data_IF_750712253789
#
_entry.id   IF_750712253789
#
_cell.length_a   1.000
_cell.length_b   1.000
_cell.length_c   1.000
_cell.angle_alpha   90.00
_cell.angle_beta   90.00
_cell.angle_gamma   90.00
#
_symmetry.space_group_name_H-M   'P 1'
#
loop_
_entity.id
_entity.type
_entity.pdbx_description
1 polymer ?
#
# COMPACT_ATOMS: atom_id res chain seq x y z
N UNK A 1 28.70 21.63 8.71
CA UNK A 1 27.02 20.59 8.93
C UNK A 1 26.29 20.62 7.95
N UNK A 2 25.25 19.69 7.81
CA UNK A 2 24.43 19.50 6.67
C UNK A 2 23.30 20.55 6.36
N UNK A 3 23.38 21.54 5.50
CA UNK A 3 22.45 22.02 5.21
C UNK A 3 20.74 22.22 5.63
N UNK A 4 19.74 22.82 6.23
CA UNK A 4 18.81 22.29 6.74
C UNK A 4 17.86 22.21 6.14
N UNK A 5 17.65 22.29 4.86
CA UNK A 5 16.77 21.78 3.86
C UNK A 5 17.07 20.43 3.58
N UNK A 6 18.34 19.76 3.50
CA UNK A 6 18.49 18.50 2.72
C UNK A 6 18.65 17.43 4.10
N UNK A 7 17.88 17.51 5.69
CA UNK A 7 18.06 17.00 6.53
C UNK A 7 17.06 15.77 6.50
N UNK A 8 16.36 16.13 6.08
CA UNK A 8 15.26 14.97 5.37
C UNK A 8 15.24 13.83 4.53
N UNK A 9 15.63 14.89 3.56
CA UNK A 9 16.38 13.73 2.18
C UNK A 9 17.49 12.77 2.86
N UNK A 10 18.57 13.09 3.45
CA UNK A 10 19.60 12.43 4.36
C UNK A 10 18.84 11.69 5.58
N UNK A 11 17.82 11.45 6.09
CA UNK A 11 17.07 10.59 6.96
C UNK A 11 16.50 10.12 6.31
N UNK A 12 15.69 9.73 5.36
CA UNK A 12 14.98 8.98 4.16
C UNK A 12 16.00 7.96 3.45
N UNK A 13 17.16 8.22 3.31
CA UNK A 13 18.52 7.68 3.07
C UNK A 13 18.99 6.66 3.50
N UNK A 14 18.94 7.06 4.81
CA UNK A 14 19.65 5.95 5.85
C UNK A 14 18.62 5.26 6.17
N UNK A 15 16.73 5.55 6.19
CA UNK A 15 15.93 4.69 6.54
C UNK A 15 15.97 3.45 5.36
N UNK A 16 16.19 4.31 4.45
CA UNK A 16 16.12 3.48 2.75
C UNK A 16 17.17 2.06 3.17
N UNK A 17 18.55 2.57 3.51
CA UNK A 17 19.52 1.90 3.46
C UNK A 17 19.23 0.83 4.44
N UNK A 18 18.42 1.35 5.93
CA UNK A 18 18.19 0.45 6.64
C UNK A 18 17.33 -0.68 6.44
N UNK A 19 16.09 -0.56 5.98
CA UNK A 19 15.08 -0.80 5.52
C UNK A 19 15.44 -1.86 4.33
N UNK A 20 16.22 -1.71 3.19
CA UNK A 20 16.88 -2.52 2.19
C UNK A 20 18.28 -3.19 2.55
N UNK A 21 18.81 -4.49 2.35
CA UNK A 21 19.91 -4.65 2.00
C UNK A 21 20.33 -4.52 0.70
N UNK A 22 21.77 -3.98 0.49
CA UNK A 22 22.39 -3.54 -0.50
C UNK A 22 21.51 -4.03 -2.19
N UNK A 23 21.10 -5.12 -2.27
CA UNK A 23 20.37 -5.41 -3.35
C UNK A 23 19.02 -4.92 -3.93
N UNK A 24 18.52 -4.34 -2.59
CA UNK A 24 17.05 -3.93 -2.93
C UNK A 24 17.25 -2.61 -3.05
N UNK A 25 18.00 -2.22 -2.95
CA UNK A 25 18.51 -0.39 -3.49
C UNK A 25 19.00 -0.97 -5.13
N UNK A 26 19.70 -2.00 -5.65
CA UNK A 26 19.81 -2.32 -6.57
C UNK A 26 18.53 -2.23 -7.39
N UNK A 27 18.14 -3.10 -6.91
CA UNK A 27 16.67 -3.35 -7.55
C UNK A 27 15.21 -2.06 -7.82
N UNK A 28 15.60 -1.36 -6.81
CA UNK A 28 14.91 0.08 -6.70
C UNK A 28 15.02 0.58 -7.64
N UNK A 29 16.48 0.83 -7.80
CA UNK A 29 17.42 1.84 -9.21
C UNK A 29 16.63 1.43 -10.03
N UNK A 30 16.93 0.05 -10.29
CA UNK A 30 16.48 -0.76 -11.62
C UNK A 30 14.41 -0.31 -12.03
N UNK A 31 14.22 -0.72 -10.81
CA UNK A 31 12.85 -0.49 -10.80
C UNK A 31 12.08 0.92 -11.28
N UNK A 32 12.99 2.10 -10.86
CA UNK A 32 12.95 3.48 -11.22
C UNK A 32 13.10 3.35 -12.89
N UNK A 33 13.93 3.14 -13.28
CA UNK A 33 15.07 3.29 -14.58
C UNK A 33 13.72 2.53 -15.22
N UNK A 34 13.26 1.00 -15.11
CA UNK A 34 12.24 0.62 -15.55
C UNK A 34 10.69 1.67 -15.83
N UNK A 35 10.47 1.87 -14.73
CA UNK A 35 9.08 2.99 -15.03
C UNK A 35 9.39 4.06 -14.91
N UNK A 36 10.50 4.75 -14.99
CA UNK A 36 10.81 5.72 -16.25
C UNK A 36 10.50 5.65 -17.95
N UNK A 37 11.27 4.61 -18.49
CA UNK A 37 11.26 4.20 -19.47
C UNK A 37 10.06 3.44 -19.83
N UNK A 38 8.99 3.16 -18.65
CA UNK A 38 7.46 2.71 -19.50
C UNK A 38 6.65 4.01 -19.45
N UNK A 39 6.90 5.03 -18.73
CA UNK A 39 6.14 6.26 -18.76
C UNK A 39 6.32 6.90 -19.85
N UNK A 40 7.47 7.19 -20.38
CA UNK A 40 8.30 7.79 -21.72
C UNK A 40 7.97 6.82 -22.69
N UNK A 41 7.90 5.76 -22.90
CA UNK A 41 7.33 4.90 -23.89
C UNK A 41 6.01 5.32 -23.86
N UNK A 42 4.91 5.04 -22.96
CA UNK A 42 3.31 5.32 -23.00
C UNK A 42 2.86 6.73 -23.35
N UNK A 43 3.72 7.67 -23.23
CA UNK A 43 3.46 9.35 -23.57
C UNK A 43 4.06 9.67 -24.64
N UNK A 44 5.29 8.66 -25.54
CA UNK A 44 5.05 8.77 -26.89
C UNK A 44 4.45 8.03 -27.78
N UNK A 45 3.18 6.72 -26.97
CA UNK A 45 2.20 6.47 -27.87
C UNK A 45 1.02 6.91 -28.44
N UNK A 46 0.86 8.03 -26.97
CA UNK A 46 -0.39 9.15 -26.87
C UNK A 46 -0.16 9.71 -26.09
N UNK A 47 -0.25 11.18 -26.25
CA UNK A 47 -0.20 12.22 -25.39
C UNK A 47 -1.29 12.39 -24.79
N UNK A 48 -2.62 12.13 -24.93
CA UNK A 48 -2.99 12.28 -24.09
C UNK A 48 -3.30 11.33 -22.42
N UNK A 49 -2.06 10.69 -22.35
CA UNK A 49 -1.60 10.36 -21.22
C UNK A 49 -1.38 11.28 -20.06
N UNK A 50 -0.27 12.30 -20.91
CA UNK A 50 0.01 13.12 -19.46
C UNK A 50 -0.49 13.39 -18.62
N UNK A 51 -1.95 14.18 -18.76
CA UNK A 51 -3.09 14.53 -17.77
C UNK A 51 -2.98 13.75 -17.36
N UNK A 52 -3.14 12.59 -17.11
CA UNK A 52 -3.50 11.15 -16.17
C UNK A 52 -2.32 11.03 -15.40
N UNK A 53 -1.08 10.96 -15.73
CA UNK A 53 -0.15 10.63 -15.50
C UNK A 53 0.48 11.99 -14.23
N UNK A 54 0.40 13.00 -14.75
CA UNK A 54 0.28 14.50 -14.18
C UNK A 54 -0.53 14.67 -12.37
N UNK A 55 -2.08 13.54 -12.89
CA UNK A 55 -2.83 14.08 -11.97
C UNK A 55 -2.50 13.09 -11.12
N UNK A 56 -2.22 11.55 -11.14
CA UNK A 56 -1.69 10.93 -10.74
C UNK A 56 -0.59 10.64 -9.28
N UNK A 57 0.55 11.18 -10.36
CA UNK A 57 1.48 12.06 -9.88
C UNK A 57 1.13 13.32 -8.45
N UNK A 58 0.26 13.85 -9.16
CA UNK A 58 -0.01 15.23 -7.78
C UNK A 58 -0.86 14.61 -6.52
N UNK A 59 -2.50 13.44 -7.10
CA UNK A 59 -2.86 12.64 -5.98
C UNK A 59 -2.26 12.29 -4.90
N UNK A 60 -1.13 11.26 -5.64
CA UNK A 60 0.18 10.36 -4.65
C UNK A 60 0.37 11.47 -3.80
N UNK A 61 1.22 12.39 -3.91
CA UNK A 61 2.40 13.44 -3.08
C UNK A 61 0.85 14.04 -2.38
N UNK A 62 -0.27 14.56 -2.96
CA UNK A 62 -0.93 15.04 -1.77
C UNK A 62 -1.64 14.06 -0.94
N UNK A 63 -1.82 12.79 -1.01
CA UNK A 63 -2.35 11.49 0.08
C UNK A 63 -1.01 11.20 0.71
N UNK A 64 -0.28 11.75 0.27
CA UNK A 64 1.27 11.18 1.17
C UNK A 64 1.32 12.49 1.96
N UNK A 65 0.96 14.19 2.04
CA UNK A 65 1.06 15.03 2.25
C UNK A 65 0.00 15.25 3.61
N UNK A 66 -0.84 14.73 3.24
CA UNK A 66 -2.01 14.41 3.92
C UNK A 66 -2.49 13.25 5.60
N UNK A 67 -1.76 12.44 4.71
CA UNK A 67 -1.06 11.37 6.08
C UNK A 67 0.04 11.44 6.81
N UNK A 68 0.67 12.52 6.84
CA UNK A 68 1.65 12.67 7.58
C UNK A 68 1.87 12.91 9.35
N UNK A 69 1.82 12.01 9.55
CA UNK A 69 1.99 11.63 11.11
C UNK A 69 2.69 13.03 11.94
N UNK A 70 4.43 13.14 11.22
CA UNK A 70 5.56 13.65 11.40
C UNK A 70 5.40 15.56 11.76
N UNK A 71 4.11 15.71 10.55
CA UNK A 71 4.43 17.12 10.34
C UNK A 71 4.37 18.20 11.51
N UNK A 72 3.53 17.97 12.45
CA UNK A 72 3.41 18.89 13.79
C UNK A 72 4.82 18.66 14.19
N UNK A 73 5.86 17.40 14.20
CA UNK A 73 7.24 17.52 14.48
C UNK A 73 7.85 17.87 14.17
N UNK A 74 7.98 18.35 12.48
CA UNK A 74 8.73 18.87 11.73
C UNK A 74 8.66 20.15 11.34
N UNK A 75 7.98 20.81 11.58
CA UNK A 75 7.64 22.28 11.54
C UNK A 75 8.00 22.77 13.31
N UNK A 76 8.23 21.89 13.68
CA UNK A 76 8.47 22.82 15.34
C UNK A 76 10.20 22.16 15.50
N UNK A 77 10.29 21.23 15.05
CA UNK A 77 12.10 21.13 15.33
C UNK A 77 13.51 20.93 13.87
N UNK A 78 12.41 21.02 12.71
CA UNK A 78 13.34 21.42 11.43
C UNK A 78 13.11 22.76 11.13
N UNK A 79 14.26 23.17 10.95
CA UNK A 79 14.42 24.23 10.61
C UNK A 79 14.31 24.35 8.72
N UNK A 80 13.50 25.66 8.48
CA UNK A 80 13.05 25.59 7.16
C UNK A 80 12.16 24.52 7.26
N UNK A 81 11.37 24.14 8.14
CA UNK A 81 10.43 22.49 7.36
C UNK A 81 10.06 22.40 6.14
N UNK A 82 9.11 23.56 5.76
CA UNK A 82 8.38 23.72 4.52
C UNK A 82 9.18 23.47 3.27
N UNK A 83 10.56 23.98 3.11
CA UNK A 83 11.85 24.06 2.31
C UNK A 83 11.97 21.98 2.87
N UNK A 84 12.58 21.88 3.53
CA UNK A 84 13.00 20.45 3.55
C UNK A 84 11.71 19.45 3.29
N UNK A 85 10.10 19.63 3.32
CA UNK A 85 9.27 19.03 2.94
C UNK A 85 9.33 19.45 1.24
N UNK A 86 9.41 20.16 0.65
CA UNK A 86 9.52 20.62 -0.59
C UNK A 86 10.76 20.03 -1.44
N UNK A 87 11.84 19.84 -1.27
CA UNK A 87 12.68 18.84 -1.67
C UNK A 87 12.56 17.53 -1.52
N UNK A 88 11.91 16.92 -0.40
CA UNK A 88 11.75 15.51 -0.25
C UNK A 88 10.64 15.03 -1.44
N UNK A 89 9.21 15.91 -1.48
CA UNK A 89 7.98 16.16 -2.61
C UNK A 89 8.47 16.00 -3.91
N UNK A 90 9.59 17.00 -4.08
CA UNK A 90 10.67 17.10 -5.70
C UNK A 90 10.96 15.83 -6.26
N UNK A 91 11.49 15.36 -5.03
CA UNK A 91 12.14 14.07 -5.42
C UNK A 91 11.29 12.76 -5.27
N UNK A 92 10.33 12.82 -4.76
CA UNK A 92 9.27 12.06 -4.95
C UNK A 92 8.69 12.04 -6.62
N UNK A 93 8.77 13.22 -6.71
CA UNK A 93 7.77 12.94 -8.55
C UNK A 93 8.93 13.45 -9.31
N UNK A 94 10.00 13.58 -8.86
CA UNK A 94 11.04 13.91 -9.92
C UNK A 94 11.20 12.56 -11.26
N UNK A 95 10.89 11.32 -10.97
CA UNK A 95 10.80 10.57 -11.75
C UNK A 95 9.61 10.49 -13.24
N UNK A 96 8.79 10.75 -12.39
CA UNK A 96 7.48 11.68 -13.46
C UNK A 96 7.61 12.84 -14.11
N UNK A 97 8.60 13.69 -13.56
CA UNK A 97 8.74 14.83 -14.24
C UNK A 97 9.65 14.85 -15.68
N UNK A 98 10.60 13.82 -14.79
CA UNK A 98 11.76 13.72 -15.99
C UNK A 98 10.95 12.70 -17.42
N UNK A 99 10.31 12.08 -17.16
CA UNK A 99 9.53 11.60 -18.29
C UNK A 99 8.22 12.26 -18.79
N UNK A 100 7.68 12.93 -18.36
CA UNK A 100 6.87 14.22 -19.16
C UNK A 100 7.60 15.04 -19.90
N UNK A 101 9.05 15.43 -19.38
CA UNK A 101 9.44 16.33 -20.01
C UNK A 101 10.75 15.67 -21.21
N UNK A 102 11.15 14.42 -21.47
CA UNK A 102 11.62 14.19 -21.96
C UNK A 102 10.29 13.77 -23.72
N UNK A 103 9.20 13.33 -22.81
CA UNK A 103 7.87 12.99 -23.87
C UNK A 103 8.00 14.54 -24.29
N UNK A 104 8.15 15.15 -24.35
CA UNK A 104 7.97 17.11 -24.71
C UNK A 104 6.47 17.57 -24.09
N UNK A 105 5.82 17.15 -23.17
CA UNK A 105 4.50 17.18 -22.21
C UNK A 105 4.82 18.22 -21.22
N UNK A 106 5.19 19.52 -21.54
CA UNK A 106 6.01 20.64 -21.00
C UNK A 106 4.71 21.00 -20.06
N UNK A 107 3.41 21.23 -20.28
CA UNK A 107 2.21 21.78 -19.67
C UNK A 107 1.92 21.37 -18.36
N UNK A 108 1.94 19.50 -18.59
CA UNK A 108 1.93 18.67 -17.52
C UNK A 108 2.98 18.92 -16.57
N UNK A 109 4.27 18.47 -17.10
CA UNK A 109 5.44 18.66 -16.38
C UNK A 109 5.66 19.72 -15.38
N UNK A 110 5.08 21.14 -16.10
CA UNK A 110 4.72 22.86 -15.13
C UNK A 110 3.69 22.12 -14.03
N UNK A 111 2.60 21.61 -14.81
CA UNK A 111 1.64 20.96 -13.47
C UNK A 111 2.02 20.30 -12.10
N UNK A 112 3.17 19.30 -13.04
CA UNK A 112 3.70 18.46 -11.23
C UNK A 112 4.60 19.29 -10.25
N UNK A 113 4.45 20.24 -10.77
CA UNK A 113 5.61 20.91 -10.03
C UNK A 113 4.98 21.70 -9.02
N UNK A 114 3.03 21.56 -8.90
CA UNK A 114 2.66 22.28 -7.97
C UNK A 114 2.88 21.16 -6.88
N UNK A 115 3.14 19.96 -6.69
CA UNK A 115 3.60 19.35 -5.54
C UNK A 115 4.79 20.00 -4.68
N UNK A 116 5.63 20.97 -5.51
CA UNK A 116 6.37 21.68 -4.58
C UNK A 116 5.69 22.64 -3.21
N UNK A 117 4.25 22.94 -4.01
CA UNK A 117 4.19 24.53 -3.14
C UNK A 117 2.82 23.67 -1.75
N UNK A 118 2.76 22.23 -2.25
CA UNK A 118 1.88 20.86 -0.96
C UNK A 118 2.34 21.54 0.39
N UNK A 119 3.61 21.95 0.85
CA UNK A 119 4.22 21.99 2.22
C UNK A 119 3.28 23.54 2.98
N UNK A 120 2.92 24.14 1.82
CA UNK A 120 2.33 25.41 2.55
C UNK A 120 0.56 25.39 2.76
N UNK A 121 -0.07 23.98 2.21
CA UNK A 121 -1.25 23.63 2.49
C UNK A 121 -1.50 22.72 3.61
N UNK A 122 -2.72 23.49 4.21
CA UNK A 122 -2.95 22.74 5.37
C UNK A 122 -3.58 21.15 5.53
N UNK A 123 -3.06 20.74 7.09
CA UNK A 123 -3.42 19.01 6.49
C UNK A 123 -4.56 18.87 7.19
N UNK A 124 -5.85 18.70 6.49
CA UNK A 124 -7.15 18.10 6.89
C UNK A 124 -6.94 17.07 8.10
N UNK A 125 -7.65 17.70 9.25
CA UNK A 125 -7.49 17.02 9.97
C UNK A 125 -8.58 15.68 9.60
N UNK A 126 -8.28 14.43 9.48
CA UNK A 126 -9.30 13.26 9.32
C UNK A 126 -10.01 13.48 10.08
N UNK A 127 -11.31 13.76 9.52
CA UNK A 127 -12.59 13.66 10.06
C UNK A 127 -13.29 12.10 10.58
N UNK A 128 -13.04 11.92 11.72
CA UNK A 128 -13.59 10.56 12.04
C UNK A 128 -14.67 10.01 11.60
N UNK A 129 -15.24 10.31 10.14
CA UNK A 129 -16.48 9.73 9.55
C UNK A 129 -16.42 8.06 9.84
N UNK A 130 -17.03 8.30 10.66
CA UNK A 130 -17.27 6.76 11.41
C UNK A 130 -18.54 6.12 10.82
N UNK A 131 -18.30 5.40 9.43
CA UNK A 131 -18.63 4.48 8.59
C UNK A 131 -19.43 3.05 10.04
N UNK A 132 -20.85 3.69 9.79
CA UNK A 132 -21.06 2.87 10.93
C UNK A 132 -22.04 1.46 11.28
N UNK A 133 -22.49 1.53 9.24
CA UNK A 133 -23.19 0.93 8.99
C UNK A 133 -22.74 -0.60 8.53
N UNK A 134 -21.75 -0.71 7.54
CA UNK A 134 -21.39 -1.98 7.07
C UNK A 134 -19.56 -2.56 8.55
N UNK A 135 -19.75 -1.76 9.42
CA UNK A 135 -18.98 -2.31 10.35
C UNK A 135 -19.44 -3.74 10.79
N UNK A 136 -20.81 -3.58 10.67
CA UNK A 136 -21.78 -4.95 10.97
C UNK A 136 -21.45 -5.84 10.14
N UNK A 137 -21.25 -5.78 8.90
CA UNK A 137 -20.54 -7.38 8.44
C UNK A 137 -19.55 -7.70 8.32
N UNK A 138 -18.30 -7.04 9.61
CA UNK A 138 -17.00 -7.87 9.85
C UNK A 138 -16.93 -8.21 10.95
N UNK A 139 -17.06 -9.48 11.08
CA UNK A 139 -16.46 -10.12 12.33
C UNK A 139 -15.87 -9.37 12.94
N UNK A 140 -16.09 -9.23 14.77
CA UNK A 140 -15.53 -8.32 15.52
C UNK A 140 -13.88 -8.77 15.63
N UNK A 141 -13.37 -9.70 15.22
CA UNK A 141 -12.36 -10.56 15.88
C UNK A 141 -11.54 -9.87 14.34
N UNK A 142 -12.22 -9.85 13.66
CA UNK A 142 -11.29 -9.14 12.28
C UNK A 142 -11.16 -7.58 12.28
N UNK A 143 -10.80 -7.07 13.74
CA UNK A 143 -10.71 -5.52 14.18
C UNK A 143 -9.99 -4.40 12.78
N UNK A 144 -8.72 -5.09 12.67
CA UNK A 144 -8.44 -4.62 11.60
C UNK A 144 -8.82 -4.01 10.51
N UNK A 145 -9.62 -4.87 9.75
CA UNK A 145 -10.65 -4.66 8.64
C UNK A 145 -11.69 -3.72 9.03
N UNK A 146 -12.33 -3.40 10.19
CA UNK A 146 -13.08 -2.97 10.75
C UNK A 146 -12.88 -1.41 11.08
N UNK A 147 -11.35 -1.39 11.40
CA UNK A 147 -10.62 -0.28 11.66
C UNK A 147 -10.17 0.38 10.32
N UNK A 148 -9.60 -0.40 9.36
CA UNK A 148 -9.29 0.30 7.75
C UNK A 148 -10.71 0.20 7.11
N UNK A 149 -11.73 0.33 7.47
CA UNK A 149 -13.14 0.31 6.90
C UNK A 149 -13.58 1.97 7.53
N UNK A 150 -13.22 1.82 9.36
CA UNK A 150 -13.60 3.37 9.09
C UNK A 150 -12.88 4.38 9.13
N UNK A 151 -11.33 4.22 8.67
CA UNK A 151 -10.46 5.52 8.11
C UNK A 151 -10.59 5.41 6.90
N UNK A 152 -10.85 4.40 5.86
CA UNK A 152 -10.87 4.86 4.52
C UNK A 152 -12.06 3.91 3.77
N UNK A 153 -13.24 4.08 4.36
CA UNK A 153 -14.18 3.38 4.04
C UNK A 153 -14.84 4.22 2.23
N UNK A 154 -14.51 5.63 2.33
CA UNK A 154 -15.16 6.40 1.18
C UNK A 154 -14.82 6.06 0.22
N UNK A 155 -13.01 5.86 -0.04
CA UNK A 155 -12.20 5.69 -0.56
C UNK A 155 -12.46 4.20 -1.38
N UNK A 156 -12.29 3.15 -0.36
CA UNK A 156 -12.53 1.86 -1.04
C UNK A 156 -13.76 1.52 -1.71
N UNK A 157 -14.88 2.23 -1.20
CA UNK A 157 -16.66 2.27 -1.49
C UNK A 157 -16.44 2.85 -2.93
N UNK A 158 -15.38 4.12 -3.16
CA UNK A 158 -15.45 4.84 -4.46
C UNK A 158 -14.57 3.75 -5.76
N UNK A 159 -13.41 2.81 -5.13
CA UNK A 159 -12.67 2.33 -5.64
C UNK A 159 -13.79 1.03 -6.17
N UNK A 160 -14.30 0.39 -5.28
CA UNK A 160 -15.04 -0.73 -5.56
C UNK A 160 -15.99 -0.39 -6.39
N UNK A 161 -16.96 0.49 -6.20
CA UNK A 161 -18.04 1.44 -7.01
C UNK A 161 -17.27 1.47 -9.07
N UNK A 162 -16.32 1.99 -8.30
CA UNK A 162 -15.22 1.98 -10.12
C UNK A 162 -15.20 1.13 -10.94
N UNK A 163 -14.93 -0.30 -9.88
CA UNK A 163 -13.86 -1.16 -10.46
C UNK A 163 -15.36 -2.04 -11.25
N UNK A 164 -16.32 -1.92 -10.32
CA UNK A 164 -17.49 -2.53 -11.07
C UNK A 164 -18.04 -1.77 -12.48
N UNK A 165 -18.38 -0.22 -12.07
CA UNK A 165 -19.01 -0.11 -13.03
C UNK A 165 -18.12 0.58 -14.34
N UNK A 166 -16.65 0.25 -14.59
CA UNK A 166 -15.67 -0.02 -15.28
C UNK A 166 -15.11 -1.13 -15.44
N UNK A 167 -15.50 -2.03 -15.35
CA UNK A 167 -15.68 -3.68 -15.48
C UNK A 167 -15.53 -4.29 -16.65
N UNK A 168 -15.90 -3.52 -18.02
CA UNK A 168 -15.76 -3.64 -18.99
C UNK A 168 -14.99 -3.65 -19.86
N UNK A 169 -13.85 -2.39 -19.13
CA UNK A 169 -12.19 -2.03 -19.37
C UNK A 169 -11.20 -3.06 -18.75
N UNK A 170 -10.22 -3.50 -19.56
CA UNK A 170 -9.42 -4.90 -19.18
C UNK A 170 -8.43 -4.57 -17.90
N UNK A 171 -7.92 -3.42 -17.66
CA UNK A 171 -6.73 -3.34 -17.01
C UNK A 171 -7.39 -2.63 -15.53
N UNK A 172 -8.46 -1.64 -16.02
CA UNK A 172 -9.09 -0.33 -14.56
C UNK A 172 -9.39 -1.39 -13.69
N UNK A 173 -10.64 -2.29 -13.83
CA UNK A 173 -11.06 -2.73 -12.66
C UNK A 173 -9.93 -3.53 -11.59
N UNK A 174 -9.30 -4.54 -12.28
CA UNK A 174 -7.58 -5.16 -11.57
C UNK A 174 -7.20 -4.05 -10.56
N UNK A 175 -6.36 -3.08 -11.67
CA UNK A 175 -5.50 -2.08 -11.05
C UNK A 175 -6.30 -1.92 -9.51
N UNK A 176 -7.79 -1.25 -9.91
CA UNK A 176 -8.66 -0.50 -8.56
C UNK A 176 -8.68 -1.59 -7.56
N UNK A 177 -8.81 -3.19 -8.34
CA UNK A 177 -8.86 -3.66 -7.18
C UNK A 177 -7.43 -4.08 -6.67
N UNK A 178 -6.45 -4.12 -6.84
CA UNK A 178 -5.13 -4.03 -6.62
C UNK A 178 -5.03 -2.66 -5.27
N UNK A 179 -5.43 -1.86 -5.65
CA UNK A 179 -5.38 -0.73 -4.75
C UNK A 179 -6.18 -1.06 -3.85
N UNK A 180 -7.47 -1.51 -3.37
CA UNK A 180 -7.98 -2.23 -2.56
C UNK A 180 -7.21 -3.08 -1.54
N UNK A 181 -6.72 -4.54 -2.13
CA UNK A 181 -5.50 -5.41 -1.89
C UNK A 181 -4.13 -4.35 -1.29
N UNK A 182 -3.74 -3.04 -1.20
CA UNK A 182 -2.47 -2.78 -0.55
C UNK A 182 -3.68 -2.18 0.49
N UNK A 183 -4.49 -1.57 0.46
CA UNK A 183 -5.23 -0.64 1.69
C UNK A 183 -5.64 -2.06 2.26
N UNK A 184 -6.16 -2.96 2.24
CA UNK A 184 -5.83 -4.08 3.20
C UNK A 184 -5.16 -4.83 3.92
N UNK A 185 -3.85 -4.81 2.98
CA UNK A 185 -2.20 -5.00 3.57
C UNK A 185 -1.77 -3.85 4.26
N UNK A 186 -2.33 -2.76 4.27
CA UNK A 186 -2.05 -1.04 5.08
C UNK A 186 -2.53 -1.80 6.32
N UNK A 187 -3.73 -2.40 5.99
CA UNK A 187 -4.33 -2.50 7.73
C UNK A 187 -3.71 -3.20 8.36
N UNK A 188 -3.16 -4.41 7.74
CA UNK A 188 -2.10 -5.53 8.80
C UNK A 188 -1.03 -5.02 9.36
N UNK A 189 -0.42 -3.69 8.92
CA UNK A 189 0.99 -2.80 9.87
C UNK A 189 0.77 -2.85 11.42
N UNK A 190 -0.24 -2.35 11.83
CA UNK A 190 -0.63 -2.34 13.29
C UNK A 190 -0.75 -3.35 14.08
N UNK A 191 -0.05 -3.50 15.21
CA UNK A 191 -0.27 -4.86 15.89
C UNK A 191 -0.99 -4.62 17.27
N UNK A 192 -2.02 -5.42 17.40
CA UNK A 192 -2.83 -5.44 18.59
C UNK A 192 -1.81 -5.69 19.94
N UNK A 193 -2.63 -4.92 20.83
CA UNK A 193 -2.45 -5.42 22.40
C UNK A 193 -2.53 -6.88 22.80
N UNK A 194 -1.33 -7.32 23.56
CA UNK A 194 -1.69 -8.94 24.14
C UNK A 194 -3.03 -9.32 24.72
N UNK A 195 -3.31 -8.44 25.43
CA UNK A 195 -4.84 -8.57 25.59
C UNK A 195 -5.78 -9.03 24.80
N UNK A 196 -5.94 -8.18 23.84
CA UNK A 196 -6.93 -8.59 22.77
C UNK A 196 -6.55 -9.75 21.80
N UNK A 197 -5.11 -10.20 21.96
CA UNK A 197 -5.15 -11.74 21.11
C UNK A 197 -5.43 -12.50 22.16
N UNK A 198 -4.99 -12.94 23.68
CA UNK A 198 -5.65 -13.73 24.54
C UNK A 198 -6.84 -13.60 24.02
N UNK A 199 -7.74 -12.72 24.26
CA UNK A 199 -9.71 -12.86 23.62
C UNK A 199 -9.55 -13.28 22.80
N UNK A 200 -9.20 -13.36 21.41
CA UNK A 200 -9.23 -13.62 20.26
C UNK A 200 -9.44 -15.20 20.11
N UNK A 201 -8.37 -15.47 20.54
CA UNK A 201 -8.02 -17.26 20.56
C UNK A 201 -7.26 -17.71 21.79
N UNK A 202 -7.77 -19.10 21.54
CA UNK A 202 -6.89 -19.50 22.77
C UNK A 202 -5.22 -20.38 22.67
N UNK A 203 -4.66 -20.28 21.44
CA UNK A 203 -3.64 -20.77 21.15
C UNK A 203 -3.08 -20.11 19.56
N UNK A 204 -1.83 -20.05 19.74
CA UNK A 204 -1.14 -19.36 17.87
C UNK A 204 -2.04 -19.91 17.05
N UNK A 205 -2.01 -21.32 16.99
CA UNK A 205 -2.55 -21.67 15.65
C UNK A 205 -3.90 -21.31 15.32
N UNK A 206 -4.82 -21.23 16.14
CA UNK A 206 -5.97 -20.78 15.85
C UNK A 206 -6.06 -19.27 15.72
N UNK A 207 -5.99 -18.77 16.42
CA UNK A 207 -5.59 -17.09 16.43
C UNK A 207 -5.62 -17.26 14.92
N UNK A 208 -4.23 -17.58 14.37
CA UNK A 208 -3.81 -17.36 12.97
C UNK A 208 -4.63 -17.65 11.92
N UNK A 209 -5.08 -19.00 11.96
CA UNK A 209 -6.17 -19.49 11.17
C UNK A 209 -7.45 -18.60 11.28
N UNK A 210 -7.40 -18.39 12.21
CA UNK A 210 -8.62 -17.14 12.12
C UNK A 210 -8.53 -15.95 11.33
N UNK A 211 -7.24 -15.11 11.61
CA UNK A 211 -6.93 -13.91 10.93
C UNK A 211 -7.18 -14.04 9.44
N UNK A 212 -5.99 -15.53 9.25
CA UNK A 212 -5.47 -15.48 7.74
C UNK A 212 -6.83 -16.10 6.99
N UNK A 213 -7.53 -16.98 7.31
CA UNK A 213 -9.14 -16.97 6.75
C UNK A 213 -10.09 -15.71 7.14
N UNK A 214 -10.36 -15.35 7.66
CA UNK A 214 -11.10 -14.29 7.82
C UNK A 214 -10.67 -13.22 6.84
N UNK A 215 -9.42 -12.76 6.67
CA UNK A 215 -8.94 -11.85 6.16
C UNK A 215 -9.42 -12.40 4.47
N UNK A 216 -8.89 -13.29 3.74
CA UNK A 216 -8.71 -14.10 2.68
C UNK A 216 -10.54 -14.06 2.09
N UNK A 217 -11.54 -14.84 3.59
CA UNK A 217 -12.63 -14.76 3.16
C UNK A 217 -13.21 -13.01 2.69
N UNK A 218 -13.04 -11.96 3.34
CA UNK A 218 -13.15 -10.75 2.83
C UNK A 218 -12.67 -10.32 1.78
N UNK A 219 -11.43 -10.65 1.34
CA UNK A 219 -10.98 -10.04 0.32
C UNK A 219 -11.69 -10.47 -0.99
N UNK A 220 -11.64 -12.48 -0.96
CA UNK A 220 -12.67 -13.08 -1.69
C UNK A 220 -14.02 -12.41 -2.15
N UNK A 221 -14.37 -11.84 -1.14
CA UNK A 221 -15.79 -11.15 -1.24
C UNK A 221 -15.77 -9.71 -2.12
N UNK A 222 -14.59 -9.54 -1.95
CA UNK A 222 -14.99 -7.98 -2.37
C UNK A 222 -14.59 -8.03 -3.27
N UNK A 223 -13.64 -9.00 -3.92
CA UNK A 223 -12.97 -8.87 -5.43
C UNK A 223 -14.13 -9.90 -6.99
N UNK A 224 -14.99 -10.82 -6.13
CA UNK A 224 -15.41 -11.68 -6.88
C UNK A 224 -16.54 -11.42 -7.65
N UNK A 225 -17.08 -10.54 -7.25
CA UNK A 225 -18.34 -9.61 -8.38
C UNK A 225 -17.85 -9.05 -9.02
N UNK A 226 -16.18 -8.05 -9.42
CA UNK A 226 -15.60 -7.60 -9.90
C UNK A 226 -15.34 -7.91 -10.74
N UNK A 227 -14.67 -9.18 -10.91
CA UNK A 227 -13.66 -10.19 -11.33
C UNK A 227 -14.57 -11.01 -12.38
N UNK A 228 -15.77 -11.45 -11.57
CA UNK A 228 -17.02 -12.04 -12.37
C UNK A 228 -16.88 -11.13 -13.37
N UNK A 229 -18.16 -9.99 -13.25
CA UNK A 229 -18.14 -8.98 -14.44
C UNK A 229 -16.52 -8.30 -15.60
N UNK A 230 -15.91 -8.48 -14.80
CA UNK A 230 -14.76 -8.21 -16.18
C UNK A 230 -14.67 -9.52 -17.05
N UNK A 231 -14.60 -10.50 -16.52
CA UNK A 231 -14.61 -12.04 -16.97
C UNK A 231 -15.88 -11.65 -18.19
N UNK A 232 -17.17 -11.46 -17.50
CA UNK A 232 -18.27 -11.62 -18.55
C UNK A 232 -17.87 -10.50 -19.67
N UNK A 233 -17.32 -9.16 -19.93
CA UNK A 233 -17.03 -8.49 -20.83
C UNK A 233 -16.36 -8.63 -21.36
N UNK A 234 -14.95 -9.81 -20.79
CA UNK A 234 -13.74 -10.41 -21.70
C UNK A 234 -13.71 -11.76 -21.30
N UNK A 235 -14.50 -12.72 -22.10
CA UNK A 235 -14.09 -13.79 -21.42
C UNK A 235 -13.00 -14.63 -22.00
N UNK A 236 -12.10 -13.98 -23.01
CA UNK A 236 -10.92 -14.58 -22.92
C UNK A 236 -10.19 -14.53 -22.07
N UNK A 237 -10.04 -13.46 -21.11
CA UNK A 237 -9.17 -13.04 -19.93
C UNK A 237 -9.41 -14.04 -18.89
N UNK A 238 -10.30 -14.69 -18.99
CA UNK A 238 -10.69 -15.04 -17.38
C UNK A 238 -10.02 -16.05 -16.85
N UNK A 239 -8.84 -16.97 -17.34
CA UNK A 239 -7.59 -17.16 -16.67
C UNK A 239 -6.79 -15.73 -16.00
N UNK A 240 -6.42 -14.61 -16.76
CA UNK A 240 -6.18 -13.21 -16.34
C UNK A 240 -6.43 -12.88 -15.33
N UNK A 241 -8.00 -12.76 -15.27
CA UNK A 241 -8.50 -12.78 -14.10
C UNK A 241 -8.47 -13.72 -12.85
N UNK A 242 -8.71 -14.66 -13.33
CA UNK A 242 -8.62 -15.77 -11.81
C UNK A 242 -7.27 -15.85 -11.15
N UNK A 243 -5.93 -15.73 -11.93
CA UNK A 243 -4.57 -15.58 -11.33
C UNK A 243 -4.50 -13.98 -10.75
N UNK A 244 -4.95 -12.97 -11.31
CA UNK A 244 -4.88 -11.86 -10.47
C UNK A 244 -5.85 -11.84 -9.26
N UNK A 245 -6.92 -12.25 -9.05
CA UNK A 245 -7.48 -12.29 -8.05
C UNK A 245 -6.99 -12.99 -6.61
N UNK A 246 -6.18 -14.81 -7.18
CA UNK A 246 -5.41 -16.01 -6.33
C UNK A 246 -4.37 -14.95 -6.08
N UNK A 247 -3.50 -13.44 -6.81
CA UNK A 247 -2.75 -13.32 -6.16
C UNK A 247 -2.72 -12.23 -5.10
N UNK A 248 -3.78 -11.56 -5.82
CA UNK A 248 -4.51 -10.94 -4.05
C UNK A 248 -4.67 -11.19 -2.94
N UNK A 249 -5.26 -12.15 -3.08
CA UNK A 249 -5.37 -13.28 -2.25
C UNK A 249 -4.31 -13.79 -1.33
N UNK A 250 -3.14 -13.94 -2.04
CA UNK A 250 -2.14 -14.41 -1.41
C UNK A 250 -1.44 -13.31 -0.55
N UNK A 251 -1.15 -12.06 -1.51
CA UNK A 251 -0.76 -10.97 -1.27
C UNK A 251 -1.62 -10.48 0.21
N UNK A 252 -2.75 -10.36 0.31
CA UNK A 252 -3.58 -10.18 1.88
C UNK A 252 -3.11 -10.97 2.89
N UNK A 253 -2.90 -12.89 2.22
CA UNK A 253 -2.68 -13.65 3.41
C UNK A 253 -1.00 -13.54 3.76
N UNK A 254 -0.23 -12.90 2.98
CA UNK A 254 1.08 -13.09 3.04
C UNK A 254 1.01 -11.52 4.50
N UNK A 255 0.23 -10.74 4.12
CA UNK A 255 0.69 -9.56 5.38
C UNK A 255 -0.25 -9.59 6.39
N UNK A 256 -0.88 -10.33 6.77
CA UNK A 256 -1.26 -11.38 7.94
C UNK A 256 -0.29 -12.05 8.69
N UNK A 257 -0.10 -12.82 7.67
CA UNK A 257 1.01 -13.73 8.28
C UNK A 257 2.76 -12.98 8.62
N UNK A 258 2.79 -11.93 7.81
CA UNK A 258 4.22 -11.68 7.99
C UNK A 258 3.95 -10.32 9.41
N UNK A 259 2.53 -9.44 9.48
CA UNK A 259 2.12 -9.63 10.57
C UNK A 259 2.57 -9.99 12.18
N UNK A 260 2.27 -10.94 11.56
CA UNK A 260 2.37 -12.25 13.30
C UNK A 260 3.74 -13.07 13.18
N UNK A 261 4.51 -12.82 11.75
CA UNK A 261 6.09 -13.00 12.10
C UNK A 261 6.76 -12.60 12.86
N UNK A 262 6.36 -11.16 12.74
CA UNK A 262 7.08 -9.64 13.58
C UNK A 262 6.42 -9.18 14.47
N UNK A 263 5.10 -10.12 15.05
CA UNK A 263 4.62 -9.27 15.96
C UNK A 263 5.29 -9.03 16.76
N UNK A 264 4.76 -7.70 17.60
CA UNK A 264 5.01 -6.84 18.83
C UNK A 264 4.10 -6.01 19.13
N UNK A 265 3.26 -6.06 20.90
CA UNK A 265 2.22 -5.53 21.40
C UNK A 265 2.61 -4.25 20.84
N UNK A 266 1.39 -3.61 20.44
CA UNK A 266 0.82 -2.06 20.34
C UNK A 266 2.36 -1.43 19.45
N UNK A 267 3.34 -1.95 18.68
CA UNK A 267 4.24 -1.64 17.26
C UNK A 267 3.33 -1.67 16.32
N UNK A 268 3.89 -0.57 15.81
CA UNK A 268 3.61 -0.28 14.06
C UNK A 268 4.72 -0.84 13.25
N UNK A 269 4.12 -2.00 12.41
CA UNK A 269 5.92 -2.56 11.99
C UNK A 269 6.17 -2.45 10.38
N UNK A 270 6.30 -1.13 10.67
CA UNK A 270 6.87 -0.11 9.38
C UNK A 270 7.68 -0.91 8.10
N UNK A 271 8.64 -1.94 9.08
CA UNK A 271 9.96 -2.34 8.38
C UNK A 271 8.94 -3.75 7.59
N UNK A 272 7.44 -4.26 7.54
CA UNK A 272 7.27 -4.73 6.52
C UNK A 272 6.78 -4.82 5.64
N UNK A 273 6.38 -3.58 5.66
CA UNK A 273 6.44 -2.49 4.15
C UNK A 273 6.71 -2.66 2.93
N UNK A 274 8.35 -2.88 3.55
CA UNK A 274 9.42 -3.27 2.03
C UNK A 274 8.54 -4.68 1.46
N UNK A 275 9.15 -5.78 2.27
CA UNK A 275 8.58 -6.75 2.16
C UNK A 275 7.40 -7.40 1.33
N UNK A 276 5.80 -6.39 2.23
CA UNK A 276 4.72 -6.37 1.32
C UNK A 276 4.73 -5.43 -0.44
N UNK A 277 5.47 -4.52 -0.53
CA UNK A 277 5.21 -4.06 -1.42
C UNK A 277 6.44 -4.82 -3.04
N UNK A 278 7.21 -5.73 -2.46
CA UNK A 278 7.83 -6.68 -2.65
C UNK A 278 6.64 -7.69 -3.33
N UNK A 279 6.56 -8.19 -2.49
CA UNK A 279 5.25 -9.02 -2.75
C UNK A 279 4.27 -8.74 -3.63
N UNK A 280 3.21 -7.26 -3.55
CA UNK A 280 2.63 -6.66 -4.31
C UNK A 280 3.07 -6.48 -5.56
N UNK A 281 4.05 -6.50 -6.14
CA UNK A 281 5.03 -6.76 -7.38
C UNK A 281 4.52 -7.70 -8.40
N UNK A 282 4.76 -8.85 -7.40
CA UNK A 282 4.89 -10.26 -8.11
C UNK A 282 3.12 -10.69 -7.94
N UNK A 283 2.51 -10.33 -6.77
CA UNK A 283 1.26 -10.64 -7.40
C UNK A 283 0.42 -9.45 -8.13
N UNK A 284 0.63 -8.97 -8.47
CA UNK A 284 -0.06 -7.91 -9.54
C UNK A 284 0.25 -9.22 -10.96
N UNK A 285 1.84 -9.64 -11.12
CA UNK A 285 1.87 -9.92 -12.50
C UNK A 285 0.94 -11.24 -12.52
N UNK A 286 0.23 -11.57 -13.07
CA UNK A 286 -0.09 -12.94 -13.44
C UNK A 286 0.85 -14.08 -14.21
N UNK A 287 1.08 -15.10 -13.27
CA UNK A 287 1.90 -16.19 -13.27
C UNK A 287 3.03 -16.18 -12.09
N UNK A 288 3.04 -14.95 -11.67
CA UNK A 288 4.38 -15.28 -10.59
C UNK A 288 3.85 -14.89 -9.38
N UNK A 289 2.83 -15.05 -8.66
CA UNK A 289 1.67 -15.16 -7.87
C UNK A 289 2.64 -16.16 -7.16
N UNK A 290 3.39 -17.24 -7.70
CA UNK A 290 4.31 -18.23 -6.92
C UNK A 290 5.25 -17.73 -6.02
N UNK A 291 5.60 -16.67 -6.26
CA UNK A 291 6.78 -15.66 -5.54
C UNK A 291 6.20 -15.44 -3.97
N UNK A 292 5.20 -14.47 -3.85
CA UNK A 292 4.66 -14.17 -2.91
C UNK A 292 3.57 -15.32 -1.54
N UNK A 293 3.54 -16.35 -2.95
CA UNK A 293 2.66 -17.88 -1.99
C UNK A 293 4.11 -18.49 -1.37
N UNK A 294 5.08 -18.26 -1.74
CA UNK A 294 6.20 -19.37 -0.98
C UNK A 294 6.55 -18.04 -0.04
N UNK A 295 6.49 -16.74 -0.27
CA UNK A 295 6.92 -15.99 0.68
C UNK A 295 5.85 -16.19 2.31
N UNK A 296 4.53 -16.31 1.88
CA UNK A 296 3.66 -16.71 2.48
C UNK A 296 4.39 -17.55 3.14
N UNK A 297 4.66 -19.15 2.62
CA UNK A 297 4.74 -20.62 3.17
C UNK A 297 5.65 -20.12 4.19
N UNK A 298 7.12 -19.53 3.92
CA UNK A 298 8.14 -19.56 4.69
C UNK A 298 8.00 -18.84 6.01
N UNK A 299 7.08 -17.57 5.68
CA UNK A 299 6.34 -17.22 7.27
C UNK A 299 5.57 -17.40 8.14
N UNK A 300 4.94 -18.75 7.52
CA UNK A 300 3.89 -19.42 8.71
C UNK A 300 4.33 -20.11 9.96
N UNK A 301 5.70 -20.40 9.72
CA UNK A 301 6.15 -21.11 10.45
C UNK A 301 6.62 -20.46 11.67
N UNK A 302 7.37 -19.05 11.18
CA UNK A 302 7.73 -18.35 11.90
C UNK A 302 6.35 -17.08 12.78
N UNK A 303 5.70 -16.94 12.12
CA UNK A 303 4.76 -16.69 12.88
C UNK A 303 3.80 -17.15 13.88
N UNK A 304 3.80 -18.77 14.10
CA UNK A 304 3.56 -19.56 14.50
C UNK A 304 4.49 -19.52 15.85
N UNK A 305 5.72 -19.88 16.00
CA UNK A 305 6.63 -19.63 16.71
C UNK A 305 6.79 -18.33 17.76
N UNK A 306 6.52 -17.09 17.02
CA UNK A 306 6.52 -15.68 17.54
C UNK A 306 4.97 -15.91 17.90
N UNK A 307 4.01 -16.66 17.88
CA UNK A 307 3.09 -15.69 18.58
C UNK A 307 2.55 -16.92 19.87
N UNK A 308 3.36 -18.24 19.87
CA UNK A 308 3.69 -19.41 20.52
C UNK A 308 4.17 -18.10 22.00
N UNK A 309 5.05 -17.93 21.59
CA UNK A 309 5.36 -17.01 23.30
C UNK A 309 5.11 -16.22 23.69
N UNK A 310 3.70 -15.39 22.92
CA UNK A 310 2.88 -14.56 23.32
C UNK A 310 1.77 -15.51 24.49
N UNK A 311 1.55 -16.73 23.89
CA UNK A 311 0.32 -17.56 24.49
C UNK A 311 1.12 -18.40 25.60
N UNK A 312 2.18 -18.77 25.50
CA UNK A 312 3.15 -19.39 26.55
C UNK A 312 3.60 -18.97 27.52
N UNK A 313 4.38 -17.51 27.26
CA UNK A 313 5.06 -16.85 28.55
C UNK A 313 3.99 -15.96 29.09
N UNK A 314 3.52 -16.62 30.59
CA UNK A 314 3.30 -15.46 31.44
C UNK A 314 3.60 -14.60 32.39
N UNK A 315 5.41 -14.70 31.94
CA UNK A 315 6.54 -13.89 32.45
C UNK A 315 7.32 -13.56 31.47
N UNK A 316 7.16 -11.91 31.00
CA UNK A 316 7.94 -11.04 30.64
C UNK A 316 6.96 -9.61 30.38
#
# INVERSE_FOLDING_TARGET
MPHPATILLRLRWLQLKRAMPYYGIVLLALAICAALWLLHAILIRDASYAAYIAGGALLTVWGVHQRRADLHFLHRHVPKARLALTLEYGALVLPVLLALLLAGAWNFAALVLVACVLPWLPVVPASGVRGGWPRKWIAPRLFEWRGALQGAWPWAALLWLAALAFCWLPVLPLFLLGAIALMACGAQEQCEPRSMLLVTATDARTLLRIKLLGAMRIMLAVELPVLIGATIFQPEWWWLHLLFGLGMLVLVAYAVVLKYANYRPNERLDANGANVGVAAVFAILPGLNLVPLIMLLGEVRKARENLNTYFHDHHR
#
